data_IF_694669254371
#
_entry.id   IF_694669254371
#
_cell.length_a   1.000
_cell.length_b   1.000
_cell.length_c   1.000
_cell.angle_alpha   90.00
_cell.angle_beta   90.00
_cell.angle_gamma   90.00
#
_symmetry.space_group_name_H-M   'P 1'
#
loop_
_entity.id
_entity.type
_entity.pdbx_description
1 polymer ?
#
# COMPACT_ATOMS: atom_id res chain seq x y z
N UNK A 1 -17.76 -34.52 -15.72
CA UNK A 1 -16.04 -34.84 -16.13
C UNK A 1 -15.78 -33.47 -16.96
N UNK A 2 -14.68 -33.21 -16.65
CA UNK A 2 -14.50 -31.81 -17.56
C UNK A 2 -13.01 -32.69 -18.68
N UNK A 3 -13.22 -32.36 -19.55
CA UNK A 3 -11.98 -32.77 -20.61
C UNK A 3 -11.06 -32.30 -21.00
N UNK A 4 -10.74 -30.92 -20.90
CA UNK A 4 -9.52 -30.11 -21.07
C UNK A 4 -9.20 -29.11 -20.15
N UNK A 5 -8.04 -28.44 -20.13
CA UNK A 5 -7.82 -27.29 -19.22
C UNK A 5 -8.80 -25.95 -19.34
N UNK A 6 -9.33 -25.71 -20.74
CA UNK A 6 -10.22 -24.63 -20.97
C UNK A 6 -11.60 -25.10 -20.23
N UNK A 7 -12.32 -25.96 -20.35
CA UNK A 7 -13.26 -26.77 -19.41
C UNK A 7 -13.24 -26.41 -17.90
N UNK A 8 -12.36 -26.65 -17.31
CA UNK A 8 -11.61 -26.75 -15.96
C UNK A 8 -11.94 -25.48 -15.54
N UNK A 9 -11.35 -24.69 -16.23
CA UNK A 9 -10.60 -22.86 -15.71
C UNK A 9 -12.40 -22.34 -16.39
N UNK A 10 -12.69 -22.68 -16.86
CA UNK A 10 -14.04 -21.63 -17.33
C UNK A 10 -15.30 -22.29 -16.64
N UNK A 11 -15.28 -23.25 -15.83
CA UNK A 11 -16.38 -23.84 -15.08
C UNK A 11 -16.11 -23.33 -13.51
N UNK A 12 -14.60 -23.21 -13.35
CA UNK A 12 -13.39 -22.93 -12.10
C UNK A 12 -14.39 -21.18 -11.80
N UNK A 13 -13.95 -20.55 -12.82
CA UNK A 13 -14.46 -19.21 -12.84
C UNK A 13 -15.67 -18.87 -12.96
N UNK A 14 -16.71 -19.99 -13.52
CA UNK A 14 -17.91 -19.50 -14.26
C UNK A 14 -17.78 -18.15 -14.84
N UNK A 15 -16.88 -18.10 -16.23
CA UNK A 15 -16.75 -17.32 -17.18
C UNK A 15 -16.05 -18.31 -18.44
N UNK A 16 -16.57 -17.36 -19.72
CA UNK A 16 -15.93 -17.86 -20.96
C UNK A 16 -15.06 -17.35 -21.09
N UNK A 17 -13.90 -17.70 -21.77
CA UNK A 17 -12.29 -17.25 -21.90
C UNK A 17 -12.35 -16.94 -23.49
N UNK A 18 -12.18 -15.84 -23.98
CA UNK A 18 -11.77 -16.04 -25.21
C UNK A 18 -10.40 -16.48 -25.93
N UNK A 19 -9.51 -17.51 -25.32
CA UNK A 19 -8.54 -17.87 -25.77
C UNK A 19 -8.16 -18.51 -25.19
N UNK A 20 -7.08 -19.77 -26.33
CA UNK A 20 -7.40 -21.18 -26.30
C UNK A 20 -6.15 -21.68 -24.68
N UNK A 21 -6.96 -22.12 -24.16
CA UNK A 21 -5.74 -22.45 -22.27
C UNK A 21 -5.13 -23.49 -22.65
N UNK A 22 -5.74 -24.29 -23.39
CA UNK A 22 -5.10 -26.09 -23.72
C UNK A 22 -3.74 -25.96 -24.28
N UNK A 23 -3.43 -24.95 -24.34
CA UNK A 23 -1.66 -24.83 -24.64
C UNK A 23 -0.85 -24.15 -23.27
N UNK A 24 -1.58 -24.10 -22.37
CA UNK A 24 -1.52 -23.92 -20.95
C UNK A 24 -1.62 -25.57 -19.85
N UNK A 25 -0.64 -25.18 -18.86
CA UNK A 25 -1.08 -25.85 -17.85
C UNK A 25 -1.66 -25.34 -16.84
N UNK A 26 -2.39 -26.13 -15.40
CA UNK A 26 -3.63 -25.58 -15.42
C UNK A 26 -3.30 -24.76 -14.19
N UNK A 27 -2.30 -24.01 -14.14
CA UNK A 27 -1.73 -23.03 -12.89
C UNK A 27 -1.67 -21.85 -13.69
N UNK A 28 -1.01 -21.81 -14.91
CA UNK A 28 -0.86 -21.18 -15.55
C UNK A 28 -1.72 -20.65 -16.88
N UNK A 29 -2.91 -21.61 -16.79
CA UNK A 29 -4.20 -21.51 -17.18
C UNK A 29 -4.99 -20.51 -16.24
N UNK A 30 -5.12 -20.92 -15.02
CA UNK A 30 -6.03 -20.36 -13.92
C UNK A 30 -5.45 -18.78 -14.14
N UNK A 31 -4.14 -19.02 -14.14
CA UNK A 31 -3.25 -16.87 -13.77
C UNK A 31 -3.55 -16.36 -14.69
N UNK A 32 -3.87 -16.78 -15.75
CA UNK A 32 -4.07 -15.96 -17.21
C UNK A 32 -5.36 -15.61 -17.06
N UNK A 33 -6.23 -16.78 -16.75
CA UNK A 33 -7.84 -16.43 -16.98
C UNK A 33 -8.23 -15.18 -16.01
N UNK A 34 -7.36 -15.24 -14.77
CA UNK A 34 -7.89 -14.68 -13.61
C UNK A 34 -7.15 -12.74 -14.30
N UNK A 35 -5.98 -12.91 -14.39
CA UNK A 35 -5.27 -11.60 -14.75
C UNK A 35 -6.16 -10.55 -15.76
N UNK A 36 -6.96 -11.57 -17.23
CA UNK A 36 -7.54 -10.60 -17.66
C UNK A 36 -8.81 -9.64 -17.51
N UNK A 37 -9.17 -9.92 -16.08
CA UNK A 37 -10.21 -9.03 -15.52
C UNK A 37 -9.02 -7.40 -14.94
N UNK A 38 -8.08 -7.55 -15.10
CA UNK A 38 -7.34 -6.86 -14.71
C UNK A 38 -6.54 -5.92 -15.80
N UNK A 39 -6.52 -6.58 -17.40
CA UNK A 39 -6.12 -5.91 -18.36
C UNK A 39 -6.98 -5.56 -18.93
N UNK A 40 -6.48 -4.23 -19.76
CA UNK A 40 -7.73 -3.71 -21.02
C UNK A 40 -7.88 -4.76 -21.90
N UNK A 41 -8.73 -5.15 -22.74
CA UNK A 41 -9.42 -5.81 -23.33
C UNK A 41 -8.24 -5.94 -24.77
N UNK A 42 -7.90 -4.32 -25.27
CA UNK A 42 -6.79 -4.02 -26.45
C UNK A 42 -5.48 -5.19 -26.67
N UNK A 43 -5.15 -4.83 -24.83
CA UNK A 43 -4.05 -5.75 -24.81
C UNK A 43 -3.98 -7.01 -24.29
N UNK A 44 -4.67 -7.62 -23.85
CA UNK A 44 -5.24 -9.23 -24.00
C UNK A 44 -4.50 -10.11 -24.26
N UNK A 45 -4.57 -10.02 -25.88
CA UNK A 45 -3.97 -10.09 -26.84
C UNK A 45 -2.16 -10.32 -26.71
N UNK A 46 -1.81 -9.26 -26.03
CA UNK A 46 -0.10 -8.80 -26.11
C UNK A 46 0.04 -10.26 -25.15
N UNK A 47 -0.48 -10.06 -23.80
CA UNK A 47 0.08 -10.85 -22.71
C UNK A 47 -0.70 -12.46 -23.03
N UNK A 48 -1.52 -13.06 -23.86
CA UNK A 48 -1.53 -14.31 -24.34
C UNK A 48 -0.16 -14.53 -25.01
N UNK A 49 0.13 -13.66 -26.17
CA UNK A 49 0.84 -14.01 -26.63
C UNK A 49 2.37 -14.25 -25.93
N UNK A 50 2.89 -13.40 -25.22
CA UNK A 50 3.83 -13.07 -24.32
C UNK A 50 3.60 -14.61 -23.38
N UNK A 51 2.54 -15.03 -23.01
CA UNK A 51 2.59 -15.90 -22.04
C UNK A 51 2.70 -17.52 -23.35
N UNK A 52 2.06 -17.87 -24.20
CA UNK A 52 2.40 -18.81 -25.49
C UNK A 52 3.93 -18.68 -25.71
N UNK A 53 4.43 -17.61 -25.88
CA UNK A 53 6.22 -17.59 -26.04
C UNK A 53 7.18 -18.21 -25.00
N UNK A 54 6.83 -17.91 -23.79
CA UNK A 54 7.64 -17.54 -22.86
C UNK A 54 7.49 -18.26 -21.43
N UNK A 55 6.12 -19.62 -22.02
CA UNK A 55 5.81 -20.17 -20.91
C UNK A 55 6.88 -21.11 -20.20
N UNK A 56 7.81 -21.76 -20.56
CA UNK A 56 9.36 -22.02 -19.80
C UNK A 56 9.82 -21.25 -19.09
N UNK A 57 10.11 -20.16 -19.97
CA UNK A 57 10.99 -18.97 -19.23
C UNK A 57 10.29 -18.53 -17.83
N UNK A 58 8.75 -18.39 -17.75
CA UNK A 58 8.26 -17.92 -16.84
C UNK A 58 8.31 -19.40 -15.28
N UNK A 59 8.47 -20.35 -15.12
CA UNK A 59 9.09 -21.60 -14.76
C UNK A 59 10.30 -21.19 -14.10
N UNK A 60 11.31 -21.19 -14.94
CA UNK A 60 12.95 -20.72 -14.54
C UNK A 60 12.82 -19.56 -13.76
N UNK A 61 12.24 -18.21 -13.98
CA UNK A 61 11.87 -17.09 -13.32
C UNK A 61 11.63 -17.88 -12.48
N UNK A 62 10.06 -18.14 -11.92
CA UNK A 62 9.56 -18.70 -11.11
C UNK A 62 10.58 -19.32 -9.86
N UNK A 63 11.42 -20.28 -10.78
CA UNK A 63 12.26 -20.86 -9.46
C UNK A 63 13.50 -20.15 -9.26
N UNK A 64 13.98 -19.11 -9.97
CA UNK A 64 14.83 -18.58 -9.67
C UNK A 64 14.59 -17.60 -8.57
N UNK A 65 13.49 -16.80 -8.47
CA UNK A 65 12.93 -16.60 -7.76
C UNK A 65 12.86 -16.93 -5.87
N UNK A 66 12.17 -18.13 -6.26
CA UNK A 66 12.01 -18.85 -5.17
C UNK A 66 13.29 -19.30 -4.27
N UNK A 67 14.26 -19.39 -5.21
CA UNK A 67 15.85 -19.89 -4.73
C UNK A 67 16.76 -18.86 -4.25
N UNK A 68 16.46 -17.55 -4.93
CA UNK A 68 16.71 -16.41 -3.90
C UNK A 68 16.15 -15.13 -3.31
N UNK A 69 14.49 -15.18 -3.23
CA UNK A 69 13.79 -14.43 -2.75
C UNK A 69 12.35 -15.13 -2.36
N UNK A 70 12.33 -14.69 -1.06
CA UNK A 70 11.25 -15.46 -0.11
C UNK A 70 9.75 -15.42 -0.69
N UNK A 71 9.15 -16.52 -2.45
CA UNK A 71 8.12 -16.79 -2.49
C UNK A 71 7.21 -15.51 -2.59
N UNK A 72 7.83 -14.23 -3.14
CA UNK A 72 6.99 -13.34 -4.22
C UNK A 72 6.38 -13.56 -5.19
N UNK A 73 6.78 -14.78 -6.09
CA UNK A 73 5.52 -14.66 -7.41
C UNK A 73 4.70 -14.69 -7.98
N UNK A 74 4.50 -15.59 -6.12
CA UNK A 74 2.25 -16.03 -6.44
C UNK A 74 1.57 -14.30 -5.55
N UNK A 75 0.47 -14.20 -6.04
CA UNK A 75 -0.30 -13.37 -5.84
C UNK A 75 -1.12 -13.77 -5.22
N UNK A 76 -1.73 -13.24 -4.15
CA UNK A 76 -3.53 -13.67 -3.70
C UNK A 76 -4.34 -12.65 -4.29
N UNK A 77 -4.90 -12.79 -5.30
CA UNK A 77 -6.09 -12.38 -5.53
C UNK A 77 -7.28 -12.71 -4.80
N UNK A 78 -8.72 -11.82 -4.41
CA UNK A 78 -9.83 -12.39 -4.75
C UNK A 78 -10.25 -11.89 -6.15
N UNK A 79 -11.14 -13.10 -6.60
CA UNK A 79 -11.82 -13.12 -7.84
C UNK A 79 -13.15 -13.50 -7.88
N UNK A 80 -14.27 -12.94 -7.78
CA UNK A 80 -15.35 -12.85 -7.04
C UNK A 80 -15.73 -13.06 -5.47
N UNK A 81 -15.98 -13.75 -5.10
CA UNK A 81 -16.15 -14.52 -3.95
C UNK A 81 -15.26 -15.51 -3.43
N UNK A 82 -14.10 -15.60 -4.29
CA UNK A 82 -13.09 -16.71 -3.86
C UNK A 82 -11.84 -15.73 -3.80
N UNK A 83 -10.41 -16.41 -3.39
CA UNK A 83 -9.74 -16.03 -2.81
C UNK A 83 -8.45 -16.81 -3.70
N UNK A 84 -7.47 -16.55 -4.96
CA UNK A 84 -7.51 -17.95 -5.30
C UNK A 84 -5.33 -16.77 -5.30
N UNK A 85 -4.36 -17.70 -4.88
CA UNK A 85 -3.15 -17.83 -5.11
C UNK A 85 -2.99 -18.27 -6.68
N UNK A 86 -2.24 -17.20 -7.37
CA UNK A 86 -1.65 -17.54 -8.66
C UNK A 86 -0.54 -16.47 -9.21
N UNK A 87 -0.11 -17.05 -10.18
CA UNK A 87 1.23 -16.78 -10.85
C UNK A 87 0.85 -15.04 -11.29
N UNK A 88 1.88 -14.12 -11.14
CA UNK A 88 1.92 -12.97 -11.23
C UNK A 88 2.28 -12.36 -12.85
N UNK A 89 1.51 -13.25 -13.72
CA UNK A 89 2.25 -12.89 -15.22
C UNK A 89 2.53 -11.32 -15.82
N UNK A 90 1.51 -10.39 -15.14
CA UNK A 90 1.69 -9.43 -15.75
C UNK A 90 3.14 -8.81 -15.29
N UNK A 91 3.75 -9.60 -14.41
CA UNK A 91 4.83 -8.70 -13.16
C UNK A 91 5.71 -9.02 -14.32
N UNK A 92 6.07 -10.55 -14.92
CA UNK A 92 7.15 -11.32 -15.74
C UNK A 92 6.92 -10.65 -16.98
N UNK A 93 5.90 -10.10 -17.87
CA UNK A 93 5.86 -9.10 -19.46
C UNK A 93 6.57 -7.86 -19.04
N UNK A 94 5.97 -7.39 -17.83
CA UNK A 94 6.64 -5.60 -17.31
C UNK A 94 8.07 -6.07 -16.64
N UNK A 95 8.33 -7.03 -16.66
CA UNK A 95 9.77 -7.33 -16.13
C UNK A 95 10.75 -7.68 -17.15
N UNK A 96 10.27 -8.31 -18.41
CA UNK A 96 11.00 -8.62 -19.54
C UNK A 96 10.80 -7.74 -19.98
N UNK A 97 10.38 -6.94 -20.24
CA UNK A 97 10.66 -5.31 -20.71
C UNK A 97 11.37 -4.47 -19.99
N UNK A 98 11.51 -4.37 -18.48
CA UNK A 98 11.84 -3.38 -17.97
C UNK A 98 13.48 -3.59 -17.52
N UNK A 99 13.84 -5.17 -17.74
CA UNK A 99 15.16 -5.67 -17.05
C UNK A 99 16.07 -5.25 -17.24
N UNK A 100 17.34 -5.12 -16.87
CA UNK A 100 18.40 -4.93 -17.34
C UNK A 100 19.26 -5.57 -18.23
N UNK A 101 19.50 -5.19 -19.36
CA UNK A 101 20.84 -5.51 -20.66
C UNK A 101 21.83 -6.10 -19.79
N UNK A 102 22.62 -5.88 -18.58
CA UNK A 102 23.70 -6.67 -18.34
C UNK A 102 23.41 -6.99 -17.08
N UNK A 103 24.18 -8.13 -17.12
CA UNK A 103 24.11 -9.51 -16.14
C UNK A 103 24.42 -8.96 -14.52
N UNK A 104 25.62 -8.31 -14.26
CA UNK A 104 26.00 -7.33 -13.47
C UNK A 104 25.03 -6.60 -12.05
N UNK A 105 23.79 -6.94 -12.24
CA UNK A 105 23.29 -6.11 -11.72
C UNK A 105 21.87 -6.67 -11.04
N UNK A 106 22.35 -7.31 -9.89
CA UNK A 106 21.41 -8.13 -8.92
C UNK A 106 20.82 -7.66 -8.27
N UNK A 107 21.42 -6.32 -7.66
CA UNK A 107 20.39 -5.14 -6.96
C UNK A 107 19.98 -5.02 -7.47
N UNK A 108 20.27 -4.07 -8.56
CA UNK A 108 18.68 -3.34 -9.88
C UNK A 108 17.68 -4.10 -10.04
N UNK A 109 18.02 -5.72 -10.47
CA UNK A 109 16.86 -6.65 -10.40
C UNK A 109 15.75 -6.28 -9.44
N UNK A 110 16.03 -7.12 -8.27
CA UNK A 110 15.57 -6.61 -7.14
C UNK A 110 14.43 -5.46 -7.14
N UNK A 111 15.26 -4.42 -7.06
CA UNK A 111 14.52 -2.95 -6.53
C UNK A 111 13.47 -2.93 -8.02
N UNK A 112 13.79 -3.47 -9.28
CA UNK A 112 13.06 -3.39 -10.20
C UNK A 112 11.66 -4.10 -10.35
N UNK A 113 11.83 -5.22 -9.41
CA UNK A 113 10.97 -6.73 -9.22
C UNK A 113 10.27 -6.31 -7.92
N UNK A 114 10.99 -5.61 -7.28
CA UNK A 114 9.76 -5.14 -6.16
C UNK A 114 8.96 -4.34 -6.94
N UNK A 115 9.41 -3.17 -6.83
CA UNK A 115 8.56 -2.20 -8.01
C UNK A 115 7.46 -2.68 -9.08
N UNK A 116 7.97 -3.64 -9.15
CA UNK A 116 6.59 -4.12 -10.49
C UNK A 116 5.25 -4.92 -9.64
N UNK A 117 5.72 -5.56 -8.72
CA UNK A 117 5.20 -6.40 -8.11
C UNK A 117 4.19 -5.34 -7.06
N UNK A 118 4.60 -4.52 -6.16
CA UNK A 118 3.91 -3.58 -5.55
C UNK A 118 3.14 -2.92 -6.52
N UNK A 119 3.28 -2.30 -7.41
CA UNK A 119 2.34 -1.49 -8.58
C UNK A 119 1.51 -2.74 -8.86
N UNK A 120 1.47 -3.72 -9.35
CA UNK A 120 0.52 -5.09 -9.83
C UNK A 120 -0.26 -5.23 -8.55
N UNK A 121 0.09 -5.21 -7.16
CA UNK A 121 -0.15 -5.76 -6.01
C UNK A 121 -1.58 -4.54 -5.86
N UNK A 122 -1.01 -3.01 -5.70
CA UNK A 122 -1.87 -1.78 -5.81
C UNK A 122 -3.23 -1.54 -6.97
N UNK A 123 -2.80 -2.21 -7.77
CA UNK A 123 -3.67 -2.09 -9.15
C UNK A 123 -4.83 -2.92 -8.59
N UNK A 124 -4.80 -4.36 -8.30
CA UNK A 124 -5.85 -5.20 -7.61
C UNK A 124 -6.00 -4.29 -6.53
N UNK A 125 -5.33 -3.86 -5.27
CA UNK A 125 -6.03 -3.49 -3.91
C UNK A 125 -6.67 -2.42 -4.21
N UNK A 126 -6.67 -1.28 -5.45
CA UNK A 126 -7.15 -0.61 -6.12
C UNK A 126 -8.66 -0.37 -7.05
N UNK A 127 -7.98 -1.67 -7.57
CA UNK A 127 -9.78 -2.45 -8.57
C UNK A 127 -9.03 -1.45 -10.11
N UNK A 128 -8.01 -1.28 -10.28
CA UNK A 128 -7.57 -0.69 -11.43
C UNK A 128 -6.97 -1.71 -12.50
N UNK A 129 -6.84 -0.97 -13.79
CA UNK A 129 -6.53 -1.91 -15.08
C UNK A 129 -4.82 -1.66 -14.69
N UNK A 130 -3.92 -2.99 -14.72
CA UNK A 130 -2.93 -2.84 -14.92
C UNK A 130 -2.18 -2.90 -16.67
N UNK A 131 -1.51 -1.30 -16.43
CA UNK A 131 -1.24 -0.82 -17.79
C UNK A 131 0.45 -2.05 -18.53
N UNK A 132 -0.56 -2.47 -19.49
CA UNK A 132 1.16 -3.46 -19.75
C UNK A 132 1.92 -3.03 -21.03
N UNK A 133 1.62 -1.38 -20.90
CA UNK A 133 2.51 -0.39 -22.30
C UNK A 133 3.46 0.54 -21.08
N UNK A 134 4.17 -0.63 -20.38
CA UNK A 134 5.78 0.32 -19.52
C UNK A 134 6.82 -0.09 -19.98
N UNK A 135 7.23 1.00 -20.36
CA UNK A 135 8.62 0.47 -21.10
C UNK A 135 9.94 1.49 -20.07
N UNK A 136 9.29 1.52 -19.79
CA UNK A 136 10.85 2.68 -18.30
C UNK A 136 10.63 2.45 -16.62
N UNK A 137 11.09 2.35 -16.11
CA UNK A 137 11.09 2.56 -14.99
C UNK A 137 10.96 3.99 -14.30
N UNK A 138 10.67 5.03 -15.19
CA UNK A 138 10.22 5.94 -14.35
C UNK A 138 8.41 6.34 -14.80
N UNK A 139 8.14 5.40 -15.61
CA UNK A 139 6.71 5.33 -15.73
C UNK A 139 6.08 4.67 -15.13
N UNK A 140 6.67 3.17 -14.50
CA UNK A 140 6.09 2.52 -13.88
C UNK A 140 6.15 3.15 -12.12
N UNK A 141 7.07 4.08 -12.15
CA UNK A 141 7.35 4.89 -10.99
C UNK A 141 5.77 5.43 -10.88
N UNK A 142 5.51 6.90 -11.88
CA UNK A 142 5.00 6.99 -12.28
C UNK A 142 3.38 6.74 -11.83
N UNK A 143 3.39 5.36 -12.20
CA UNK A 143 2.03 4.96 -12.14
C UNK A 143 1.70 4.33 -10.66
N UNK A 144 2.94 3.76 -10.63
CA UNK A 144 2.58 2.80 -8.57
C UNK A 144 2.23 3.96 -8.01
N UNK A 145 2.43 5.58 -7.87
CA UNK A 145 2.91 6.51 -7.08
C UNK A 145 0.87 7.45 -7.62
N UNK A 146 0.23 7.33 -8.08
CA UNK A 146 -1.07 7.82 -8.66
C UNK A 146 -1.85 6.77 -8.00
N UNK A 147 -1.64 5.13 -7.70
CA UNK A 147 -2.04 4.00 -7.09
C UNK A 147 -2.25 4.49 -5.76
N UNK A 148 -0.86 4.70 -5.40
CA UNK A 148 -0.41 5.16 -3.85
C UNK A 148 -1.37 6.02 -3.24
N UNK A 149 -1.52 6.93 -4.12
CA UNK A 149 -2.63 8.02 -3.52
C UNK A 149 -3.82 7.87 -3.45
N UNK A 150 -4.30 6.94 -4.27
CA UNK A 150 -5.35 6.43 -4.44
C UNK A 150 -6.19 5.14 -3.71
N UNK A 151 -5.01 4.90 -2.64
CA UNK A 151 -5.07 3.72 -1.55
C UNK A 151 -5.03 4.97 -0.41
N UNK A 152 -4.54 5.66 -0.20
CA UNK A 152 -4.54 6.56 0.86
C UNK A 152 -5.60 7.30 0.78
N UNK A 153 -6.06 7.75 -0.13
CA UNK A 153 -7.87 8.35 -0.53
C UNK A 153 -9.00 7.09 0.28
N UNK A 154 -8.78 6.18 -0.36
CA UNK A 154 -9.46 4.92 0.24
C UNK A 154 -9.74 4.40 1.55
N UNK A 155 -8.06 4.74 2.21
CA UNK A 155 -8.00 4.42 3.93
C UNK A 155 -8.46 5.61 4.36
N UNK A 156 -8.93 6.92 4.08
CA UNK A 156 -9.15 7.75 4.68
C UNK A 156 -10.79 7.49 5.56
N UNK A 157 -10.39 6.99 7.10
CA UNK A 157 -11.58 6.88 7.86
C UNK A 157 -12.71 8.19 7.59
N UNK A 158 -13.65 7.56 8.35
CA UNK A 158 -14.81 7.98 8.46
C UNK A 158 -14.88 9.01 9.47
N UNK A 159 -15.43 10.56 9.17
CA UNK A 159 -15.23 11.36 10.07
C UNK A 159 -16.10 11.13 11.22
N UNK A 160 -15.85 10.11 12.17
CA UNK A 160 -15.87 9.81 13.64
C UNK A 160 -15.37 10.28 14.55
N UNK A 161 -16.03 10.86 15.50
CA UNK A 161 -15.15 11.39 16.70
C UNK A 161 -14.38 10.27 17.61
N UNK A 162 -13.34 10.30 17.69
CA UNK A 162 -12.39 9.61 18.84
C UNK A 162 -12.57 9.69 19.84
N UNK A 163 -12.62 8.70 20.81
CA UNK A 163 -12.97 8.81 21.95
C UNK A 163 -12.47 9.25 23.43
N UNK A 164 -11.99 10.75 23.24
CA UNK A 164 -11.04 11.58 24.11
C UNK A 164 -11.56 11.52 25.47
N UNK A 165 -10.46 11.63 26.48
CA UNK A 165 -10.90 11.53 27.58
C UNK A 165 -11.42 13.06 28.51
N UNK A 166 -12.17 13.31 29.20
CA UNK A 166 -12.47 14.50 29.23
C UNK A 166 -11.37 15.17 30.25
N UNK A 167 -10.61 15.15 30.57
CA UNK A 167 -9.84 15.34 30.65
C UNK A 167 -8.38 16.25 29.98
N UNK A 168 -8.64 15.80 28.42
CA UNK A 168 -7.67 16.03 27.62
C UNK A 168 -8.67 16.80 26.68
N UNK A 169 -9.84 17.19 26.64
CA UNK A 169 -11.48 17.72 26.25
C UNK A 169 -11.55 19.36 26.51
N UNK A 170 -10.93 19.55 27.85
CA UNK A 170 -10.97 20.42 28.71
C UNK A 170 -9.63 20.87 29.17
N UNK A 171 -8.60 20.49 28.77
CA UNK A 171 -7.30 20.92 28.78
C UNK A 171 -7.10 22.64 28.43
N UNK A 172 -7.18 23.69 28.44
CA UNK A 172 -7.02 24.66 27.84
C UNK A 172 -5.50 24.95 27.44
N UNK A 173 -5.19 24.97 26.37
CA UNK A 173 -4.17 24.92 25.75
C UNK A 173 -3.74 26.23 24.94
N UNK A 174 -2.78 27.35 24.73
CA UNK A 174 -2.82 28.27 23.60
C UNK A 174 -3.46 28.26 22.27
N UNK A 175 -3.84 29.15 21.25
CA UNK A 175 -4.26 28.83 20.20
C UNK A 175 -3.71 27.90 19.19
N UNK A 176 -2.19 27.80 19.53
CA UNK A 176 -1.16 27.21 18.74
C UNK A 176 -1.83 25.42 18.91
N UNK A 177 -2.29 25.28 20.15
CA UNK A 177 -2.72 23.71 20.29
C UNK A 177 -4.02 23.27 19.44
N UNK A 178 -3.88 22.23 18.23
CA UNK A 178 -5.61 22.28 17.42
C UNK A 178 -6.00 21.01 18.50
N UNK A 179 -6.08 20.16 19.07
CA UNK A 179 -6.84 19.05 19.17
C UNK A 179 -7.26 18.17 18.26
N UNK A 180 -6.81 17.20 18.26
CA UNK A 180 -7.35 16.24 16.57
C UNK A 180 -8.54 15.31 17.52
N UNK A 181 -9.85 15.27 17.15
CA UNK A 181 -11.32 15.55 17.79
C UNK A 181 -11.28 13.73 17.02
N UNK A 182 -11.03 13.70 15.72
CA UNK A 182 -11.58 12.88 14.24
C UNK A 182 -10.86 11.87 14.21
N UNK A 183 -11.22 10.29 13.69
CA UNK A 183 -10.40 9.54 12.85
C UNK A 183 -10.41 9.89 11.23
N UNK A 184 -10.44 10.73 11.03
CA UNK A 184 -10.05 11.68 10.08
C UNK A 184 -9.33 12.59 9.81
N UNK A 185 -9.32 13.28 11.03
CA UNK A 185 -8.17 14.64 11.39
C UNK A 185 -6.97 13.74 11.31
N UNK A 186 -7.04 12.71 12.57
CA UNK A 186 -5.92 12.10 12.63
C UNK A 186 -5.15 11.35 11.70
N UNK A 187 -5.61 10.74 10.78
CA UNK A 187 -5.55 10.44 9.83
C UNK A 187 -4.76 11.12 8.86
N UNK A 188 -5.36 11.97 8.28
CA UNK A 188 -4.84 13.50 7.77
C UNK A 188 -3.59 13.56 7.92
N UNK A 189 -3.73 14.38 9.28
CA UNK A 189 -2.18 14.88 9.58
C UNK A 189 -1.22 13.44 10.02
N UNK A 190 -1.73 12.41 10.38
CA UNK A 190 -0.74 11.63 9.96
C UNK A 190 0.06 11.32 8.31
N UNK A 191 -0.86 12.04 7.49
CA UNK A 191 -0.30 11.80 5.80
C UNK A 191 0.32 12.77 5.52
N UNK A 192 -0.03 14.51 6.04
CA UNK A 192 0.47 15.44 5.85
C UNK A 192 1.76 15.77 6.92
N UNK A 193 2.12 15.18 7.99
CA UNK A 193 3.17 14.86 8.37
C UNK A 193 4.24 13.89 8.72
N UNK A 194 3.82 12.91 7.30
CA UNK A 194 4.35 11.83 7.18
C UNK A 194 4.90 10.77 8.15
N UNK A 195 4.32 10.87 9.58
CA UNK A 195 4.43 10.11 10.34
C UNK A 195 3.37 8.83 10.49
N UNK A 196 3.00 7.85 11.55
CA UNK A 196 2.50 7.03 12.21
C UNK A 196 1.41 7.46 12.94
N UNK A 197 1.31 8.45 12.89
CA UNK A 197 0.02 8.75 14.67
C UNK A 197 -1.08 8.10 14.58
N UNK A 198 -1.82 7.40 13.05
CA UNK A 198 -3.22 7.27 13.19
C UNK A 198 -2.79 5.65 13.88
N UNK A 199 -1.91 5.34 14.05
CA UNK A 199 -1.77 3.63 15.52
C UNK A 199 -2.24 4.03 16.72
N UNK A 200 -1.74 5.72 16.96
CA UNK A 200 -2.40 5.72 18.42
C UNK A 200 -3.16 5.62 18.85
N UNK A 201 -4.50 5.91 17.75
CA UNK A 201 -6.08 5.96 17.93
C UNK A 201 -6.22 4.67 18.76
N UNK A 202 -5.93 3.76 19.20
CA UNK A 202 -6.30 3.14 20.58
C UNK A 202 -5.99 3.82 21.48
N UNK A 203 -4.65 4.31 21.63
CA UNK A 203 -4.17 4.98 23.11
C UNK A 203 -4.91 5.87 23.58
N UNK A 204 -5.41 6.71 22.31
CA UNK A 204 -6.18 7.54 22.60
C UNK A 204 -8.18 7.27 22.89
N UNK A 205 -8.58 6.58 22.24
CA UNK A 205 -9.67 5.88 22.29
C UNK A 205 -9.63 4.99 23.90
N UNK A 206 -8.72 4.67 24.47
CA UNK A 206 -8.37 4.21 25.67
C UNK A 206 -8.47 5.51 26.80
N UNK A 207 -8.11 6.59 26.79
CA UNK A 207 -8.06 7.82 27.37
C UNK A 207 -6.79 7.77 28.01
N UNK A 208 -5.65 7.23 27.37
CA UNK A 208 -4.23 7.13 28.30
C UNK A 208 -3.36 8.43 27.53
N UNK A 209 -4.04 8.81 26.28
CA UNK A 209 -2.78 10.18 25.87
C UNK A 209 -4.16 10.82 24.98
N UNK A 210 -3.93 12.07 24.19
CA UNK A 210 -4.64 12.47 23.08
C UNK A 210 -3.37 13.15 21.85
N UNK A 211 -4.10 13.52 20.84
CA UNK A 211 -3.38 14.20 20.13
C UNK A 211 -3.32 15.42 19.74
N UNK A 212 -2.50 16.51 19.47
CA UNK A 212 -2.23 17.90 19.67
C UNK A 212 -1.67 18.34 18.01
N UNK A 213 -2.45 18.92 17.02
CA UNK A 213 -1.53 19.62 15.83
C UNK A 213 -1.36 20.72 16.57
N UNK A 214 0.58 21.20 16.72
CA UNK A 214 0.45 22.36 17.23
C UNK A 214 2.04 22.64 16.49
N UNK A 215 1.18 24.08 15.68
CA UNK A 215 1.62 24.97 14.86
C UNK A 215 2.22 26.46 15.80
N UNK A 216 3.97 26.54 15.52
CA UNK A 216 4.23 26.76 16.20
C UNK A 216 5.41 27.68 15.62
N UNK A 217 5.70 28.99 15.43
CA UNK A 217 6.68 29.98 14.48
C UNK A 217 7.18 29.31 12.92
N UNK A 218 5.33 28.93 12.18
CA UNK A 218 5.34 28.43 10.84
C UNK A 218 5.81 26.96 10.46
N UNK A 219 5.86 26.21 12.06
CA UNK A 219 6.08 24.60 11.97
C UNK A 219 4.88 24.28 12.42
N UNK A 220 4.77 22.95 12.21
CA UNK A 220 3.68 21.98 12.40
C UNK A 220 3.78 20.63 12.89
N UNK A 221 3.76 20.49 13.94
CA UNK A 221 4.49 19.77 15.10
C UNK A 221 3.26 18.53 15.77
N UNK A 222 3.66 17.25 15.43
CA UNK A 222 2.47 16.65 15.98
C UNK A 222 2.52 16.34 17.53
N UNK A 223 1.71 16.51 18.70
CA UNK A 223 2.27 16.36 19.90
C UNK A 223 1.29 15.03 20.46
N UNK A 224 1.87 14.26 20.81
CA UNK A 224 1.16 13.54 22.15
C UNK A 224 1.44 13.94 23.45
N UNK A 225 0.43 14.25 24.20
CA UNK A 225 -0.25 14.50 25.53
C UNK A 225 -1.01 13.50 26.05
N UNK A 226 -0.24 13.10 27.32
CA UNK A 226 -0.34 11.90 28.31
C UNK A 226 -1.09 12.54 29.52
N UNK A 227 -1.76 12.03 30.54
CA UNK A 227 -1.64 12.43 32.10
C UNK A 227 -0.96 11.66 33.13
N UNK A 228 -0.22 11.59 34.06
CA UNK A 228 -0.23 11.27 34.94
C UNK A 228 -0.23 11.53 36.04
N UNK A 229 -0.72 10.92 36.96
CA UNK A 229 -1.95 11.33 37.70
C UNK A 229 -2.38 12.75 37.89
N UNK A 230 -2.00 14.15 38.09
CA UNK A 230 -2.85 15.19 38.17
C UNK A 230 -2.30 16.32 37.56
N UNK A 231 -1.40 15.61 36.72
CA UNK A 231 -0.68 16.56 35.61
C UNK A 231 -0.32 15.86 34.30
N UNK A 232 -0.54 17.27 33.73
CA UNK A 232 -0.18 16.87 31.62
C UNK A 232 1.56 16.88 31.52
N UNK A 233 1.49 16.21 30.42
CA UNK A 233 3.09 16.12 30.14
C UNK A 233 3.20 15.54 28.94
N UNK A 234 4.17 15.93 27.90
CA UNK A 234 4.54 15.68 26.49
C UNK A 234 4.78 13.97 27.17
N UNK A 235 4.13 13.36 25.95
CA UNK A 235 4.72 12.00 25.55
C UNK A 235 5.55 11.80 24.57
N UNK A 236 5.27 12.76 23.33
CA UNK A 236 5.75 12.72 22.13
C UNK A 236 5.84 13.72 21.64
N UNK A 237 6.85 14.36 20.75
CA UNK A 237 6.81 15.67 19.61
C UNK A 237 7.06 15.54 18.46
N UNK A 238 6.78 15.51 17.58
CA UNK A 238 7.43 15.11 16.34
C UNK A 238 7.35 16.08 14.96
N UNK A 239 8.49 16.47 14.51
CA UNK A 239 8.12 17.59 13.34
C UNK A 239 7.44 16.13 11.82
N UNK A 240 7.68 17.05 10.55
CA UNK A 240 7.78 16.35 9.81
C UNK A 240 8.22 15.52 9.50
N UNK A 241 7.94 13.78 8.72
CA UNK A 241 8.75 13.11 8.75
C UNK A 241 9.63 12.16 9.80
N UNK A 242 8.66 12.38 11.18
CA UNK A 242 9.50 11.32 12.53
C UNK A 242 10.85 12.48 13.19
N UNK A 243 10.90 13.68 12.42
CA UNK A 243 11.97 14.56 12.78
C UNK A 243 11.80 14.88 14.32
N UNK A 244 12.75 15.03 15.38
CA UNK A 244 12.69 15.68 16.57
C UNK A 244 12.61 17.26 16.33
N UNK A 245 11.32 17.55 17.00
CA UNK A 245 11.18 18.81 17.35
C UNK A 245 12.45 19.78 18.12
N UNK A 246 12.81 21.45 17.83
CA UNK A 246 13.84 21.78 18.43
C UNK A 246 13.71 22.17 19.84
N UNK A 247 14.51 22.80 20.34
CA UNK A 247 14.46 22.87 21.98
C UNK A 247 13.71 23.89 22.36
N UNK A 248 13.24 24.89 21.45
CA UNK A 248 12.23 26.05 21.57
C UNK A 248 10.93 24.92 21.37
N UNK A 249 10.37 24.82 20.56
CA UNK A 249 9.16 24.23 20.73
C UNK A 249 8.76 23.24 21.73
N UNK A 250 9.72 22.51 22.22
CA UNK A 250 9.53 21.80 23.57
C UNK A 250 9.65 22.54 24.82
N UNK A 251 10.08 23.50 24.48
CA UNK A 251 10.17 24.55 26.34
C UNK A 251 9.05 24.96 26.02
N UNK A 252 8.76 25.57 24.63
CA UNK A 252 6.83 26.06 24.49
C UNK A 252 5.62 25.58 25.07
N UNK A 253 5.78 23.83 24.56
CA UNK A 253 4.81 22.90 25.19
C UNK A 253 4.82 22.72 26.72
N UNK A 254 6.35 22.55 27.17
CA UNK A 254 6.31 22.54 28.69
C UNK A 254 5.69 23.30 29.59
N UNK A 255 6.40 25.11 28.88
CA UNK A 255 5.81 26.24 29.62
C UNK A 255 4.37 26.73 29.69
N UNK A 256 3.91 25.97 28.50
CA UNK A 256 1.95 25.58 28.06
C UNK A 256 1.38 24.88 29.04
N UNK A 257 2.32 23.62 29.35
CA UNK A 257 1.18 22.43 30.09
C UNK A 257 1.58 22.77 32.18
N UNK A 258 2.83 23.66 32.00
CA UNK A 258 2.50 23.79 33.33
C UNK A 258 1.59 25.31 33.99
N UNK A 259 1.22 25.62 32.80
CA UNK A 259 -0.02 27.06 33.10
C UNK A 259 -1.16 26.26 33.56
N UNK A 260 -1.56 25.20 33.51
CA UNK A 260 -2.82 24.59 33.70
C UNK A 260 -3.10 23.58 34.40
#
# INVERSE_FOLDING_TARGET
NCHSVQEVIEKSLNTKINFNLNKFDIHLALSFAISLNFIAKNEQNKLYKFVLENNKLIYDYIDFINNNFANEHFIKIKYKRKKYKIINIASFLLYHKLKPQKESYQNEFLEIYILINDYIKLSYETNNLINLNINSINRITNEHNVLTIELEKKQIPKNKKLKIKEDFINLKLPEEFKLIETHKELYLHGMEQKNCVYTRRREIEDGLSAIYSLNYEGGVYTLEIFKRKNKFAIKEIKAKYNEFANKEVINFVEKSLKAV
#
